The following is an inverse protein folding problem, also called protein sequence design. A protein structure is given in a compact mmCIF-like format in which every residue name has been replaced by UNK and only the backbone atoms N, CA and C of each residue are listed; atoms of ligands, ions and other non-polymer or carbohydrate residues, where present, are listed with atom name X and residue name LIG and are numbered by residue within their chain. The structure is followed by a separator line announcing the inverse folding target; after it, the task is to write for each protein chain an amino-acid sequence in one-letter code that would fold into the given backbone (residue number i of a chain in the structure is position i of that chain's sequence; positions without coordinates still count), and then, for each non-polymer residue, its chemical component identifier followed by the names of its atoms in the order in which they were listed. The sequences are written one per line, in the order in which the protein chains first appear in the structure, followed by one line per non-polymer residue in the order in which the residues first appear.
data_IF_457053221173
#
_entry.id   IF_457053221173
#
_cell.length_a   1.000
_cell.length_b   1.000
_cell.length_c   1.000
_cell.angle_alpha   90.00
_cell.angle_beta   90.00
_cell.angle_gamma   90.00
#
_symmetry.space_group_name_H-M   'P 1'
#
loop_
_entity.id
_entity.type
_entity.pdbx_description
1 polymer ?
#
# COMPACT_ATOMS: atom_id res chain seq x y z
N UNK A 1 5.09 -4.30 24.95
CA UNK A 1 4.53 -5.28 24.33
C UNK A 1 4.11 -4.57 22.86
N UNK A 2 2.80 -4.18 23.20
CA UNK A 2 1.57 -3.40 22.31
C UNK A 2 2.61 -2.22 21.65
N UNK A 3 3.45 -1.28 21.74
CA UNK A 3 4.10 -0.16 20.94
C UNK A 3 4.90 -0.93 19.99
N UNK A 4 5.72 -1.71 20.23
CA UNK A 4 6.31 -2.76 19.07
C UNK A 4 5.50 -3.43 17.87
N UNK A 5 4.57 -3.81 18.43
CA UNK A 5 3.88 -4.18 16.83
C UNK A 5 2.96 -3.16 16.26
N UNK A 6 2.91 -1.94 16.93
CA UNK A 6 2.23 -0.71 16.50
C UNK A 6 3.28 -0.02 15.13
N UNK A 7 4.90 -0.07 15.91
CA UNK A 7 5.84 -0.04 15.07
C UNK A 7 5.92 -0.84 13.52
N UNK A 8 5.67 -2.00 13.85
CA UNK A 8 5.16 -2.90 12.73
C UNK A 8 4.33 -2.37 11.76
N UNK A 9 3.34 -2.31 12.50
CA UNK A 9 1.90 -1.86 11.67
C UNK A 9 1.86 -0.46 10.36
N UNK A 10 2.76 0.40 11.20
CA UNK A 10 3.21 1.45 10.89
C UNK A 10 4.53 1.85 9.62
N UNK A 11 5.27 0.94 9.96
CA UNK A 11 6.76 0.72 9.10
C UNK A 11 6.02 -0.02 7.99
N UNK A 12 4.83 -0.99 7.90
CA UNK A 12 4.62 -2.08 6.62
C UNK A 12 3.75 -1.06 6.17
N UNK A 13 2.81 0.01 6.86
CA UNK A 13 1.48 1.10 6.28
C UNK A 13 2.33 1.88 5.44
N UNK A 14 3.60 2.51 5.91
CA UNK A 14 4.49 3.12 5.18
C UNK A 14 5.36 2.72 3.73
N UNK A 15 5.67 1.33 3.95
CA UNK A 15 6.10 0.17 2.70
C UNK A 15 5.14 0.92 1.36
N UNK A 16 3.82 0.64 2.13
CA UNK A 16 3.08 0.01 1.29
C UNK A 16 2.23 1.57 0.42
N UNK A 17 2.61 2.54 1.00
CA UNK A 17 2.11 3.64 0.13
C UNK A 17 3.11 3.87 -0.37
N UNK A 18 4.81 3.81 0.38
CA UNK A 18 5.55 4.49 -1.33
C UNK A 18 6.17 4.14 -2.12
N UNK A 19 5.97 2.39 -1.69
CA UNK A 19 6.12 1.23 -2.95
C UNK A 19 5.18 0.63 -3.79
N UNK A 20 4.49 0.22 -2.72
CA UNK A 20 3.26 -0.55 -3.56
C UNK A 20 2.24 0.60 -3.98
N UNK A 21 2.23 2.05 -4.36
CA UNK A 21 1.17 2.87 -4.94
C UNK A 21 -0.26 2.78 -3.63
N UNK A 22 -0.03 2.54 -2.45
CA UNK A 22 -0.86 2.70 -1.08
C UNK A 22 -2.24 1.92 -2.02
N UNK A 23 -3.05 2.76 -1.93
CA UNK A 23 -4.41 3.12 -2.24
C UNK A 23 -5.26 2.81 -3.31
N UNK A 24 -3.85 2.79 -4.56
CA UNK A 24 -4.41 2.64 -5.72
C UNK A 24 -4.44 0.85 -6.35
N UNK A 25 -5.92 0.32 -6.68
CA UNK A 25 -5.45 -0.69 -7.03
C UNK A 25 -6.90 -0.85 -8.30
N UNK A 26 -6.87 -1.97 -8.82
CA UNK A 26 -7.78 -2.38 -10.41
C UNK A 26 -9.11 -2.22 -9.09
N UNK A 27 -10.32 -1.93 -10.19
CA UNK A 27 -11.95 -2.03 -9.76
C UNK A 27 -11.90 -3.50 -9.24
N UNK A 28 -12.33 -3.76 -8.13
CA UNK A 28 -12.76 -5.11 -7.78
C UNK A 28 -14.09 -5.37 -7.78
N UNK A 29 -14.49 -4.42 -7.85
CA UNK A 29 -16.21 -4.48 -7.87
C UNK A 29 -16.92 -3.65 -9.32
N UNK A 30 -17.67 -4.57 -9.59
CA UNK A 30 -18.39 -3.49 -11.22
C UNK A 30 -18.53 -2.21 -10.51
N UNK A 31 -18.76 -1.00 -10.55
CA UNK A 31 -20.01 0.00 -10.24
C UNK A 31 -21.32 -0.10 -10.20
N UNK A 32 -21.63 0.18 -8.71
CA UNK A 32 -22.97 -0.40 -8.46
C UNK A 32 -23.62 0.59 -9.41
N UNK A 33 -25.15 0.11 -10.10
CA UNK A 33 -25.47 1.08 -10.86
C UNK A 33 -26.38 2.40 -10.21
N UNK A 34 -26.30 3.45 -10.69
CA UNK A 34 -26.34 4.81 -9.91
C UNK A 34 -28.03 4.74 -9.79
N UNK A 35 -29.19 3.95 -10.28
CA UNK A 35 -30.40 3.81 -9.57
C UNK A 35 -30.38 3.39 -7.99
N UNK A 36 -29.06 2.51 -7.39
CA UNK A 36 -29.36 2.05 -6.40
C UNK A 36 -28.81 3.14 -5.46
N UNK A 37 -27.98 4.36 -6.21
CA UNK A 37 -27.40 4.94 -5.46
C UNK A 37 -28.85 6.85 -4.78
N UNK A 38 -29.48 6.77 -6.07
CA UNK A 38 -30.62 7.43 -5.76
C UNK A 38 -32.09 7.20 -5.61
N UNK A 39 -32.34 5.91 -5.27
CA UNK A 39 -33.61 4.64 -5.49
C UNK A 39 -33.45 3.50 -5.02
N UNK A 40 -33.14 3.73 -3.18
CA UNK A 40 -33.41 2.62 -2.23
C UNK A 40 -33.70 1.25 -2.70
N UNK A 41 -33.24 -0.19 -2.42
CA UNK A 41 -34.02 -0.94 -2.90
C UNK A 41 -35.91 -1.06 -2.79
N UNK A 42 -36.28 -0.77 -4.02
CA UNK A 42 -37.76 -1.18 -4.03
C UNK A 42 -38.42 -2.46 -3.40
N UNK A 43 -38.60 -2.35 -2.04
CA UNK A 43 -39.52 -3.80 -1.33
C UNK A 43 -41.83 -3.01 -1.73
N UNK A 44 -41.47 -3.60 -2.74
CA UNK A 44 -43.34 -2.98 -3.32
C UNK A 44 -43.09 -1.62 -3.00
N UNK A 45 -44.33 -0.84 -1.80
CA UNK A 45 -45.34 0.39 -2.36
C UNK A 45 -44.59 1.50 -1.24
N UNK A 46 -43.40 1.00 -0.27
CA UNK A 46 -42.91 1.95 0.97
C UNK A 46 -41.37 2.10 0.04
N UNK A 47 -41.04 2.81 -0.42
CA UNK A 47 -39.58 3.45 -0.44
C UNK A 47 -39.27 3.57 0.50
N UNK A 48 -38.27 2.89 1.61
CA UNK A 48 -37.24 2.99 2.32
C UNK A 48 -35.56 3.47 1.97
N UNK A 49 -36.01 5.07 1.62
CA UNK A 49 -34.87 5.53 1.79
C UNK A 49 -33.94 5.58 3.13
N UNK A 50 -33.15 4.48 2.81
CA UNK A 50 -32.60 4.43 4.75
C UNK A 50 -31.38 5.72 4.55
N UNK A 51 -31.71 6.72 5.71
CA UNK A 51 -31.04 8.41 5.34
C UNK A 51 -29.28 7.58 5.69
N UNK A 52 -28.58 7.62 5.26
CA UNK A 52 -27.40 6.80 5.54
C UNK A 52 -26.05 6.03 4.71
N UNK A 53 -26.88 5.81 3.43
CA UNK A 53 -26.06 5.57 2.43
C UNK A 53 -25.64 6.77 1.47
N UNK A 54 -24.22 7.34 0.89
CA UNK A 54 -23.70 6.85 0.98
C UNK A 54 -22.63 7.53 2.18
N UNK A 55 -22.28 6.82 3.54
CA UNK A 55 -20.71 6.63 4.17
C UNK A 55 -19.64 6.28 3.45
N UNK A 56 -19.82 5.37 2.73
CA UNK A 56 -18.22 5.16 1.89
C UNK A 56 -18.35 4.94 0.75
N UNK A 57 -18.20 5.60 -0.52
CA UNK A 57 -17.74 5.69 -1.57
C UNK A 57 -17.20 3.90 -1.97
N UNK A 58 -17.79 3.92 -3.16
CA UNK A 58 -17.16 2.40 -3.61
C UNK A 58 -15.78 2.50 -3.98
N UNK A 59 -15.24 3.67 -4.23
CA UNK A 59 -13.82 4.12 -4.70
C UNK A 59 -12.38 4.12 -3.17
N UNK A 60 -13.55 4.43 -2.17
CA UNK A 60 -12.65 4.53 -0.95
C UNK A 60 -13.03 2.78 -0.64
N UNK A 61 -14.01 2.31 -0.35
CA UNK A 61 -14.22 0.87 0.09
C UNK A 61 -12.52 0.02 -0.83
N UNK A 62 -13.00 0.08 -2.21
CA UNK A 62 -11.91 -0.51 -2.83
C UNK A 62 -9.93 0.54 -2.60
N UNK A 63 -10.17 1.03 -2.49
CA UNK A 63 -9.14 1.67 -1.83
C UNK A 63 -8.29 1.24 -0.76
N UNK A 64 -9.53 1.02 0.65
CA UNK A 64 -9.05 0.34 1.63
C UNK A 64 -8.69 -0.81 1.77
N UNK A 65 -9.79 -1.61 0.82
CA UNK A 65 -9.64 -3.13 0.59
C UNK A 65 -8.27 -3.17 0.36
N UNK A 66 -8.16 -2.91 -0.76
CA UNK A 66 -6.42 -2.70 -1.63
C UNK A 66 -5.02 -2.50 -0.37
N UNK A 67 -5.63 -1.52 0.28
CA UNK A 67 -4.46 -1.09 1.01
C UNK A 67 -4.29 -2.12 2.43
N UNK A 68 -5.45 -2.70 2.86
CA UNK A 68 -5.44 -3.83 3.75
C UNK A 68 -4.63 -4.83 3.53
N UNK A 69 -5.39 -5.08 2.26
CA UNK A 69 -4.96 -6.88 1.48
C UNK A 69 -3.09 -6.74 1.18
N UNK A 70 -2.59 -5.45 0.62
CA UNK A 70 -1.70 -5.17 0.82
C UNK A 70 -0.75 -4.87 2.20
N UNK A 71 -0.94 -4.28 2.39
CA UNK A 71 -0.35 -4.12 4.48
C UNK A 71 0.00 -5.36 5.16
N UNK A 72 -1.27 -6.20 4.56
CA UNK A 72 -0.66 -7.64 5.79
C UNK A 72 -0.16 -8.57 4.72
N UNK A 73 0.27 -8.09 3.38
CA UNK A 73 0.82 -9.31 2.72
C UNK A 73 2.52 -8.64 3.13
N UNK A 74 2.85 -7.47 3.56
CA UNK A 74 3.96 -6.44 3.54
C UNK A 74 4.63 -7.21 4.85
N UNK A 75 3.18 -7.51 6.20
CA UNK A 75 3.90 -8.08 7.14
C UNK A 75 4.21 -9.15 7.20
N UNK A 76 3.19 -9.95 6.16
CA UNK A 76 3.87 -11.66 6.19
C UNK A 76 4.78 -11.67 6.01
N UNK A 77 5.57 -10.90 4.89
CA UNK A 77 6.94 -10.78 3.62
C UNK A 77 7.88 -10.28 5.28
N UNK A 78 7.43 -9.74 6.63
CA UNK A 78 8.30 -9.21 7.33
C UNK A 78 8.69 -10.18 8.45
N UNK A 79 7.36 -11.20 8.71
CA UNK A 79 7.69 -12.00 9.36
C UNK A 79 8.04 -13.47 9.17
N UNK A 80 8.52 -13.60 7.94
CA UNK A 80 8.49 -14.80 7.37
C UNK A 80 10.16 -14.89 7.44
N UNK A 81 11.21 -13.98 7.50
CA UNK A 81 12.82 -14.35 7.91
C UNK A 81 13.23 -14.14 9.12
N UNK A 82 12.10 -14.12 9.94
CA UNK A 82 12.08 -14.14 11.21
C UNK A 82 12.10 -15.56 11.58
N UNK A 83 11.58 -16.74 10.84
CA UNK A 83 11.69 -17.91 11.49
C UNK A 83 12.51 -18.69 10.53
N UNK A 84 13.04 -17.93 9.41
CA UNK A 84 13.91 -18.81 8.34
C UNK A 84 15.65 -18.49 8.67
N UNK A 85 15.91 -17.15 8.93
CA UNK A 85 16.88 -17.10 9.17
C UNK A 85 17.55 -16.92 10.28
N UNK A 86 19.02 -17.47 10.50
CA UNK A 86 19.76 -17.64 12.17
C UNK A 86 19.91 -16.42 12.39
N UNK A 87 19.94 -16.56 14.09
CA UNK A 87 20.40 -14.78 14.18
C UNK A 87 22.04 -14.23 14.47
N UNK A 88 21.69 -13.19 13.26
CA UNK A 88 22.87 -12.83 12.63
C UNK A 88 23.48 -11.76 13.99
N UNK A 89 24.70 -11.57 13.65
CA UNK A 89 25.68 -11.09 14.59
C UNK A 89 25.74 -9.42 14.27
N UNK A 90 25.75 -8.26 15.49
CA UNK A 90 25.51 -7.35 14.90
C UNK A 90 26.12 -6.67 14.27
N UNK A 91 27.45 -7.14 14.40
CA UNK A 91 29.13 -6.26 13.11
C UNK A 91 28.65 -6.87 12.09
N UNK A 92 28.35 -7.82 12.04
CA UNK A 92 27.30 -8.56 10.29
C UNK A 92 26.37 -7.25 9.92
N UNK A 93 25.43 -6.92 10.71
CA UNK A 93 24.71 -6.06 10.20
C UNK A 93 25.14 -4.93 9.90
N UNK A 94 26.18 -4.30 10.99
CA UNK A 94 26.48 -2.97 10.66
C UNK A 94 27.39 -2.97 9.38
N UNK A 95 28.02 -3.55 9.34
CA UNK A 95 29.32 -3.69 7.82
C UNK A 95 28.07 -3.87 6.29
N UNK A 96 27.27 -4.65 6.34
CA UNK A 96 26.03 -4.79 5.53
C UNK A 96 25.33 -3.34 5.57
N UNK A 97 25.15 -2.66 6.55
CA UNK A 97 24.25 -1.73 6.19
C UNK A 97 25.01 -0.50 6.26
N UNK A 98 26.54 0.04 6.55
CA UNK A 98 26.94 0.70 6.08
C UNK A 98 27.83 1.02 5.03
N UNK A 99 28.55 -0.34 4.47
CA UNK A 99 29.09 -0.49 2.96
C UNK A 99 28.35 -0.45 1.53
N UNK A 100 27.31 -1.90 2.00
CA UNK A 100 26.66 -2.25 0.71
C UNK A 100 25.53 -1.12 1.07
N UNK A 101 24.19 -1.73 1.84
CA UNK A 101 23.18 -0.70 1.56
C UNK A 101 23.38 0.95 1.38
N UNK A 102 24.37 1.74 2.02
CA UNK A 102 24.47 2.94 1.74
C UNK A 102 24.90 3.35 0.44
N UNK A 103 25.63 2.17 -0.03
CA UNK A 103 26.84 2.43 -1.43
C UNK A 103 25.59 2.38 -2.34
N UNK A 104 24.59 1.31 -2.61
CA UNK A 104 23.65 0.79 -3.46
C UNK A 104 22.25 2.00 -3.52
N UNK A 105 21.88 2.32 -2.24
CA UNK A 105 21.42 3.82 -2.37
C UNK A 105 21.49 4.91 -3.08
N UNK A 106 23.18 5.52 -2.78
CA UNK A 106 23.66 6.23 -3.18
C UNK A 106 23.74 6.28 -5.38
N UNK A 107 23.86 4.91 -5.85
CA UNK A 107 24.14 4.41 -7.22
C UNK A 107 22.66 4.45 -7.33
N UNK A 108 21.49 3.90 -6.42
CA UNK A 108 20.30 3.96 -7.02
C UNK A 108 19.84 5.38 -7.17
N UNK A 109 19.90 6.15 -6.63
CA UNK A 109 20.04 7.95 -6.64
C UNK A 109 20.38 8.35 -8.18
N UNK A 110 21.60 8.14 -8.51
CA UNK A 110 22.53 8.92 -9.37
C UNK A 110 21.89 7.89 -10.54
N UNK A 111 21.07 6.81 -10.96
CA UNK A 111 20.47 5.93 -11.82
C UNK A 111 19.04 6.55 -11.77
N UNK A 112 18.49 7.57 -10.98
CA UNK A 112 17.12 8.06 -11.10
C UNK A 112 17.06 9.37 -11.46
N UNK A 113 17.94 10.00 -11.08
CA UNK A 113 18.93 11.14 -11.91
C UNK A 113 19.19 11.38 -12.82
N UNK A 114 19.99 10.16 -13.78
CA UNK A 114 20.65 9.95 -14.76
C UNK A 114 19.40 9.87 -16.22
N UNK A 115 18.46 8.88 -15.40
CA UNK A 115 16.94 8.86 -16.22
C UNK A 115 16.03 9.46 -16.25
N UNK A 116 15.90 10.62 -15.21
CA UNK A 116 15.33 11.87 -15.38
C UNK A 116 15.97 12.82 -16.47
N UNK A 117 17.28 12.99 -16.64
CA UNK A 117 17.38 14.04 -17.62
C UNK A 117 17.74 13.25 -18.77
N UNK A 118 17.82 11.99 -18.93
CA UNK A 118 17.82 11.41 -20.52
C UNK A 118 16.16 11.58 -20.71
N UNK A 119 15.49 11.92 -20.25
CA UNK A 119 14.18 12.11 -20.46
C UNK A 119 13.16 11.07 -20.65
N UNK A 120 13.69 10.01 -19.92
CA UNK A 120 13.11 8.52 -19.96
C UNK A 120 12.15 8.23 -18.81
N UNK A 121 12.15 9.50 -17.51
CA UNK A 121 11.15 9.59 -16.59
C UNK A 121 10.91 10.53 -16.20
N UNK A 122 9.55 10.59 -16.63
CA UNK A 122 8.94 12.36 -15.98
C UNK A 122 8.18 12.23 -14.73
N UNK A 123 7.85 13.54 -13.84
CA UNK A 123 6.99 13.07 -12.41
C UNK A 123 6.04 12.20 -12.80
N UNK A 124 5.41 11.41 -13.63
CA UNK A 124 4.32 10.57 -13.82
C UNK A 124 4.69 8.99 -14.61
N UNK A 125 5.78 9.13 -14.80
CA UNK A 125 6.37 8.11 -15.18
C UNK A 125 7.02 7.96 -16.67
N UNK A 126 7.04 6.81 -17.27
CA UNK A 126 8.16 6.50 -18.54
C UNK A 126 7.26 7.64 -19.24
N UNK A 127 7.97 8.63 -20.32
CA UNK A 127 7.78 9.51 -21.24
C UNK A 127 7.33 8.47 -22.43
#
# INVERSE_FOLDING_TARGET
QLGTYLKLYAFAALFVVLFLGGWTGPMIWPPFPEEIITDGIVMGPITAKIPGLPVFSQDMLNGVVWFVIKTVGVIFFILLPRGVFPRIRIDMLLSLGWYKLIGLAFVNIFIALGLLYAGVLGPGGIL
#
